data_IF_013004081488
#
_entry.id   IF_013004081488
#
_cell.length_a   1.000
_cell.length_b   1.000
_cell.length_c   1.000
_cell.angle_alpha   90.00
_cell.angle_beta   90.00
_cell.angle_gamma   90.00
#
_symmetry.space_group_name_H-M   'P 1'
#
loop_
_entity.id
_entity.type
_entity.pdbx_description
1 polymer ?
#
# COMPACT_ATOMS: atom_id res chain seq x y z
N UNK A 1 -3.88 5.68 -12.77
CA UNK A 1 -4.85 6.82 -12.42
C UNK A 1 -5.41 7.37 -13.62
N UNK A 2 -4.55 8.35 -13.93
CA UNK A 2 -5.37 8.92 -15.40
C UNK A 2 -5.61 8.74 -16.46
N UNK A 3 -4.72 7.32 -16.65
CA UNK A 3 -4.89 7.27 -18.26
C UNK A 3 -3.84 7.30 -18.85
N UNK A 4 -3.02 8.37 -18.72
CA UNK A 4 -1.82 8.81 -19.50
C UNK A 4 -0.67 8.11 -19.70
N UNK A 5 -0.80 7.77 -20.63
CA UNK A 5 0.60 6.94 -21.42
C UNK A 5 2.02 7.16 -21.35
N UNK A 6 2.13 8.63 -21.06
CA UNK A 6 3.40 9.28 -20.61
C UNK A 6 3.95 8.67 -19.45
N UNK A 7 3.35 8.79 -18.30
CA UNK A 7 3.61 8.35 -16.97
C UNK A 7 3.78 7.01 -17.39
N UNK A 8 2.55 5.93 -17.67
CA UNK A 8 2.63 5.15 -17.54
C UNK A 8 4.22 4.08 -18.14
N UNK A 9 4.54 4.88 -19.49
CA UNK A 9 5.47 4.58 -19.99
C UNK A 9 6.83 4.45 -19.00
N UNK A 10 7.16 5.77 -18.52
CA UNK A 10 8.27 6.18 -17.70
C UNK A 10 8.10 5.55 -16.63
N UNK A 11 7.18 5.14 -15.94
CA UNK A 11 6.56 4.42 -15.08
C UNK A 11 7.52 2.82 -15.13
N UNK A 12 7.09 2.44 -16.14
CA UNK A 12 7.48 1.07 -16.66
C UNK A 12 8.78 0.94 -16.60
N UNK A 13 9.07 1.83 -17.81
CA UNK A 13 10.85 2.28 -17.32
C UNK A 13 11.78 2.39 -16.48
N UNK A 14 11.42 2.93 -15.54
CA UNK A 14 12.03 3.02 -13.79
C UNK A 14 11.85 1.41 -13.76
N UNK A 15 10.47 0.54 -13.44
CA UNK A 15 10.55 -0.41 -13.16
C UNK A 15 11.29 -1.58 -13.37
N UNK A 16 11.50 -1.52 -14.74
CA UNK A 16 12.10 -2.98 -15.60
C UNK A 16 13.81 -2.33 -15.52
N UNK A 17 14.31 -1.07 -14.98
CA UNK A 17 15.58 -1.32 -14.84
C UNK A 17 15.78 -1.78 -13.31
N UNK A 18 15.16 -2.05 -12.55
CA UNK A 18 15.50 -2.88 -11.46
C UNK A 18 16.11 -4.58 -11.78
N UNK A 19 15.43 -4.57 -13.07
CA UNK A 19 15.93 -6.15 -13.17
C UNK A 19 17.35 -5.62 -13.70
N UNK A 20 18.38 -4.60 -13.75
CA UNK A 20 19.53 -4.86 -13.22
C UNK A 20 20.14 -5.35 -12.82
N UNK A 21 19.60 -5.35 -11.01
CA UNK A 21 20.04 -5.63 -9.92
C UNK A 21 19.09 -6.65 -9.03
N UNK A 22 20.33 -7.02 -8.23
CA UNK A 22 20.10 -8.82 -7.40
C UNK A 22 19.88 -8.55 -5.90
N UNK A 23 20.37 -7.54 -5.40
CA UNK A 23 20.53 -7.45 -4.22
C UNK A 23 19.80 -6.20 -3.71
N UNK A 24 18.67 -6.33 -3.00
CA UNK A 24 17.85 -4.57 -3.00
C UNK A 24 18.63 -3.48 -1.48
N UNK A 25 18.94 -2.63 -2.44
CA UNK A 25 19.84 -1.97 -2.00
C UNK A 25 19.91 -0.35 -2.35
N UNK A 26 19.81 0.72 -1.22
CA UNK A 26 20.12 2.12 -2.08
C UNK A 26 18.64 3.12 -1.55
N UNK A 27 17.92 2.28 -0.67
CA UNK A 27 16.60 3.47 -0.02
C UNK A 27 17.13 4.10 1.03
N UNK A 28 17.85 3.58 2.28
CA UNK A 28 19.09 4.63 3.04
C UNK A 28 20.07 5.46 2.66
N UNK A 29 20.27 5.74 1.70
CA UNK A 29 21.32 6.12 1.11
C UNK A 29 21.73 7.89 1.49
N UNK A 30 21.00 8.57 2.39
CA UNK A 30 21.23 9.37 3.74
C UNK A 30 21.86 9.79 5.00
N UNK A 31 22.05 7.84 5.05
CA UNK A 31 22.57 7.38 6.45
C UNK A 31 23.51 6.11 6.35
N UNK A 32 23.05 5.45 5.83
CA UNK A 32 23.79 4.40 5.30
C UNK A 32 24.17 3.98 3.73
N UNK A 33 25.66 3.56 3.68
CA UNK A 33 26.01 2.95 2.03
C UNK A 33 24.83 2.74 1.22
N UNK A 34 25.15 3.19 -0.14
CA UNK A 34 24.01 2.49 -1.11
C UNK A 34 24.49 1.47 -1.52
N UNK A 35 25.27 0.48 -1.09
CA UNK A 35 25.93 -0.83 -1.80
C UNK A 35 25.23 -1.66 -0.69
N UNK A 36 24.79 -1.10 0.25
CA UNK A 36 24.50 -1.95 1.49
C UNK A 36 23.04 -3.08 1.27
N UNK A 37 22.59 -4.05 1.66
CA UNK A 37 21.18 -4.87 1.48
C UNK A 37 20.17 -3.98 2.34
N UNK A 38 19.22 -4.13 2.41
CA UNK A 38 18.13 -2.98 2.76
C UNK A 38 16.66 -3.20 2.84
N UNK A 39 15.95 -3.76 3.97
CA UNK A 39 14.65 -4.19 3.68
C UNK A 39 13.49 -3.43 2.90
N UNK A 40 13.72 -2.06 2.96
CA UNK A 40 12.86 -0.80 2.54
C UNK A 40 13.11 -1.39 1.03
N UNK A 41 14.04 -1.38 0.53
CA UNK A 41 13.85 -1.51 -0.60
C UNK A 41 13.70 -3.36 -1.66
N UNK A 42 13.64 -3.87 -0.60
CA UNK A 42 12.70 -5.47 -0.46
C UNK A 42 10.95 -5.49 -1.15
N UNK A 43 10.60 -4.47 0.30
CA UNK A 43 9.54 -3.84 0.16
C UNK A 43 8.73 -2.68 -0.94
N UNK A 44 9.38 -1.75 -1.24
CA UNK A 44 9.78 -0.87 -2.74
C UNK A 44 9.34 -1.74 -3.84
N UNK A 45 10.63 -2.59 -4.31
CA UNK A 45 10.64 -3.03 -5.69
C UNK A 45 9.42 -3.89 -5.21
N UNK A 46 9.51 -4.95 -4.29
CA UNK A 46 8.20 -5.27 -4.38
C UNK A 46 6.69 -5.02 -5.01
N UNK A 47 6.44 -4.21 -4.15
CA UNK A 47 5.08 -3.29 -4.58
C UNK A 47 5.22 -2.77 -5.69
N UNK A 48 6.19 -1.88 -6.29
CA UNK A 48 5.93 -1.17 -7.28
C UNK A 48 6.09 -2.35 -8.68
N UNK A 49 6.77 -4.00 -8.40
CA UNK A 49 6.44 -4.43 -9.46
C UNK A 49 5.17 -5.02 -9.50
N UNK A 50 4.76 -5.23 -8.30
CA UNK A 50 3.01 -5.47 -8.29
C UNK A 50 1.66 -4.18 -8.75
N UNK A 51 1.95 -3.26 -8.60
CA UNK A 51 1.39 -2.36 -9.53
C UNK A 51 1.46 -2.78 -10.67
N UNK A 52 3.03 -2.94 -11.45
CA UNK A 52 3.20 -2.96 -12.81
C UNK A 52 2.51 -4.22 -13.53
N UNK A 53 2.55 -4.94 -12.35
CA UNK A 53 1.36 -6.67 -12.78
C UNK A 53 0.35 -6.23 -12.84
N UNK A 54 -0.69 -5.41 -12.06
CA UNK A 54 -2.06 -5.25 -11.77
C UNK A 54 -2.36 -4.25 -13.27
N UNK A 55 -1.22 -3.69 -13.26
CA UNK A 55 -1.23 -2.41 -14.91
C UNK A 55 -1.77 -3.06 -16.13
N UNK A 56 -0.75 -3.88 -15.94
CA UNK A 56 -0.52 -4.83 -17.33
C UNK A 56 -1.01 -6.17 -17.65
N UNK A 57 -1.13 -6.76 -16.21
CA UNK A 57 -1.13 -8.19 -16.98
C UNK A 57 -0.07 -8.93 -16.89
N UNK A 58 1.29 -8.56 -17.23
CA UNK A 58 2.26 -9.16 -17.44
C UNK A 58 3.17 -9.60 -16.14
N UNK A 59 2.95 -11.31 -16.58
CA UNK A 59 3.30 -12.01 -14.86
C UNK A 59 5.10 -12.12 -15.19
N UNK A 60 5.74 -11.25 -15.76
CA UNK A 60 6.74 -11.17 -15.74
C UNK A 60 6.71 -10.19 -14.36
N UNK A 61 6.47 -9.23 -14.14
CA UNK A 61 6.21 -8.14 -12.92
C UNK A 61 6.03 -9.38 -11.84
N UNK A 62 4.81 -10.02 -11.80
CA UNK A 62 4.83 -10.78 -10.78
C UNK A 62 5.43 -11.80 -10.39
N UNK A 63 6.11 -12.56 -11.29
CA UNK A 63 7.39 -12.74 -10.82
C UNK A 63 8.68 -12.33 -10.04
N UNK A 64 8.90 -10.90 -10.43
CA UNK A 64 9.84 -9.52 -10.02
C UNK A 64 9.26 -9.37 -8.91
N UNK A 65 8.21 -9.36 -8.26
CA UNK A 65 7.29 -8.61 -7.24
C UNK A 65 8.22 -9.89 -6.16
N UNK A 66 7.53 -11.16 -6.63
CA UNK A 66 7.79 -12.67 -5.46
C UNK A 66 9.32 -12.06 -5.31
N UNK A 67 10.45 -12.25 -6.52
CA UNK A 67 11.96 -11.95 -5.86
C UNK A 67 12.17 -11.00 -5.34
N UNK A 68 11.73 -9.89 -5.59
CA UNK A 68 11.59 -8.66 -4.39
C UNK A 68 11.55 -9.18 -2.85
N UNK A 69 10.21 -9.56 -2.81
CA UNK A 69 9.80 -9.78 -1.34
C UNK A 69 10.46 -10.91 -1.22
N UNK A 70 11.10 -12.00 -1.96
CA UNK A 70 11.87 -13.16 -0.96
C UNK A 70 13.20 -12.54 -0.57
N UNK A 71 13.44 -11.19 -1.05
CA UNK A 71 15.29 -10.60 -0.47
C UNK A 71 14.93 -10.21 0.82
N UNK A 72 13.59 -9.65 1.33
CA UNK A 72 13.29 -9.25 2.71
C UNK A 72 13.44 -10.05 3.33
N UNK A 73 13.12 -11.42 3.20
CA UNK A 73 13.27 -12.90 4.40
C UNK A 73 14.56 -12.72 5.39
N UNK A 74 15.64 -12.75 4.69
CA UNK A 74 16.46 -12.40 5.31
C UNK A 74 16.86 -11.22 6.15
N UNK A 75 16.32 -10.56 6.76
CA UNK A 75 16.13 -9.60 7.32
C UNK A 75 15.66 -9.49 8.88
N UNK A 76 14.67 -11.26 8.96
CA UNK A 76 14.34 -11.22 10.37
C UNK A 76 14.14 -12.00 11.29
N UNK A 77 14.34 -11.88 12.26
CA UNK A 77 14.55 -12.47 13.69
C UNK A 77 13.24 -13.93 13.52
N UNK A 78 14.02 -14.66 13.25
CA UNK A 78 12.94 -16.38 12.77
C UNK A 78 12.80 -16.69 14.44
N UNK A 79 13.43 -16.26 15.59
CA UNK A 79 13.42 -17.16 17.35
C UNK A 79 13.87 -16.12 17.90
N UNK A 80 12.97 -16.14 19.66
CA UNK A 80 13.48 -15.39 20.80
C UNK A 80 14.09 -16.14 21.80
N UNK A 81 14.62 -15.51 22.21
CA UNK A 81 15.04 -15.79 23.80
C UNK A 81 13.44 -15.71 25.08
N UNK A 82 13.73 -16.51 25.89
CA UNK A 82 12.51 -17.00 26.66
C UNK A 82 11.95 -15.36 27.27
N UNK A 83 12.69 -14.75 27.83
CA UNK A 83 12.97 -13.41 28.01
C UNK A 83 12.85 -12.22 27.54
N UNK A 84 12.72 -12.33 25.98
CA UNK A 84 12.91 -11.75 24.73
C UNK A 84 11.90 -11.45 23.52
N UNK A 85 10.61 -11.47 24.45
CA UNK A 85 9.35 -12.02 23.36
C UNK A 85 9.32 -11.00 22.09
N UNK A 86 9.55 -9.71 22.23
CA UNK A 86 9.75 -8.82 20.91
C UNK A 86 10.98 -9.08 19.39
N UNK A 87 11.93 -10.26 20.14
CA UNK A 87 12.83 -10.40 18.79
C UNK A 87 12.13 -11.15 17.77
N UNK A 88 11.58 -12.25 18.32
CA UNK A 88 10.61 -13.22 17.20
C UNK A 88 9.84 -12.15 16.08
N UNK A 89 10.19 -12.41 14.85
CA UNK A 89 9.91 -11.18 13.69
C UNK A 89 10.25 -10.13 14.03
N UNK A 90 10.69 -9.64 14.77
CA UNK A 90 11.97 -8.26 14.51
C UNK A 90 12.68 -8.34 13.28
N UNK A 91 12.79 -7.04 12.13
CA UNK A 91 13.19 -6.74 11.28
C UNK A 91 14.71 -6.25 11.76
N UNK A 92 15.45 -6.69 10.80
CA UNK A 92 16.83 -5.47 10.80
C UNK A 92 16.94 -4.76 9.23
N UNK A 93 17.13 -3.46 10.00
CA UNK A 93 16.35 -2.53 8.22
C UNK A 93 17.82 -2.75 7.35
N UNK A 94 18.69 -3.20 7.19
CA UNK A 94 19.82 -2.86 6.50
C UNK A 94 21.52 -3.73 7.24
N UNK A 95 21.35 -4.75 6.22
CA UNK A 95 23.15 -4.94 6.54
C UNK A 95 23.96 -3.92 6.29
N UNK A 96 23.97 -3.02 6.92
CA UNK A 96 24.73 -2.01 6.66
C UNK A 96 25.16 -1.49 8.23
N UNK A 97 26.19 -0.02 7.92
CA UNK A 97 26.56 1.02 9.00
C UNK A 97 26.54 2.34 8.35
N UNK A 98 25.73 3.05 10.03
CA UNK A 98 25.36 4.70 9.67
C UNK A 98 26.76 5.15 9.84
N UNK A 99 26.72 5.77 8.92
CA UNK A 99 28.03 7.26 9.00
C UNK A 99 29.92 6.37 8.91
N UNK A 100 29.71 4.87 8.86
CA UNK A 100 31.12 4.51 8.88
C UNK A 100 31.25 4.26 10.66
N UNK A 101 29.96 4.49 11.85
CA UNK A 101 30.32 4.25 13.02
C UNK A 101 30.06 3.41 13.78
N UNK A 102 28.33 3.13 13.49
CA UNK A 102 27.51 2.15 14.01
C UNK A 102 27.11 1.04 12.90
N UNK A 103 27.23 -0.12 13.61
CA UNK A 103 26.64 -1.27 12.75
C UNK A 103 25.13 -1.54 12.95
N UNK A 104 24.33 -1.78 11.54
CA UNK A 104 22.72 -2.04 12.02
C UNK A 104 22.79 -3.63 12.03
N UNK A 105 24.18 -4.43 11.81
CA UNK A 105 23.42 -6.07 11.77
C UNK A 105 23.62 -6.44 13.28
N UNK A 106 21.81 -7.02 13.15
CA UNK A 106 21.70 -7.59 14.51
C UNK A 106 21.01 -6.18 15.44
N UNK A 107 20.74 -5.20 14.97
CA UNK A 107 19.79 -4.51 15.40
C UNK A 107 18.69 -4.26 14.71
N UNK A 108 17.88 -4.32 15.28
CA UNK A 108 16.38 -4.42 15.53
C UNK A 108 15.82 -2.88 14.81
N UNK A 109 15.14 -2.87 13.52
CA UNK A 109 14.30 -1.60 13.51
C UNK A 109 13.00 -1.76 13.03
N UNK A 110 11.89 -1.70 13.81
CA UNK A 110 10.64 -2.33 13.28
C UNK A 110 9.96 -1.35 12.58
N UNK A 111 10.13 0.07 11.91
CA UNK A 111 9.40 0.98 11.26
C UNK A 111 9.51 0.07 9.86
N UNK A 112 10.85 -0.10 9.66
CA UNK A 112 11.64 -0.73 8.12
C UNK A 112 10.68 -1.99 7.53
N UNK A 113 10.60 -2.71 8.93
CA UNK A 113 9.67 -4.37 8.62
C UNK A 113 8.18 -3.86 8.21
N UNK A 114 8.01 -2.79 8.93
CA UNK A 114 6.07 -2.54 8.93
C UNK A 114 6.05 -2.13 7.22
N UNK A 115 6.67 -1.52 6.75
CA UNK A 115 6.95 -1.09 5.43
C UNK A 115 6.80 -2.71 4.44
N UNK A 116 7.58 -3.18 4.93
CA UNK A 116 7.97 -4.55 3.93
C UNK A 116 6.89 -5.68 4.07
N UNK A 117 6.25 -5.46 5.71
CA UNK A 117 5.14 -5.89 5.81
C UNK A 117 4.03 -5.95 4.52
N UNK A 118 3.85 -4.55 4.76
CA UNK A 118 2.29 -3.82 3.91
C UNK A 118 2.64 -4.74 2.29
N UNK A 119 4.25 -4.80 1.67
CA UNK A 119 4.03 -4.97 0.44
C UNK A 119 4.01 -6.57 0.39
N UNK A 120 3.99 -7.14 1.44
CA UNK A 120 3.99 -8.95 1.64
C UNK A 120 2.61 -8.82 1.71
N UNK A 121 1.49 -8.38 2.83
CA UNK A 121 0.01 -8.44 2.85
C UNK A 121 -0.39 -8.08 0.95
N UNK A 122 0.25 -7.22 0.41
CA UNK A 122 -0.46 -7.21 -1.20
C UNK A 122 0.08 -7.96 -2.03
N UNK A 123 0.96 -8.66 -2.00
CA UNK A 123 1.49 -9.38 -2.73
C UNK A 123 0.67 -10.76 -2.10
N UNK A 124 0.27 -11.08 -1.24
CA UNK A 124 -0.54 -12.64 -0.81
C UNK A 124 -1.88 -12.35 -1.51
N UNK A 125 -2.56 -11.56 -2.27
CA UNK A 125 -3.94 -11.34 -3.25
C UNK A 125 -3.00 -12.15 -4.19
N UNK A 126 -2.00 -12.33 -4.86
CA UNK A 126 -1.63 -12.88 -5.92
C UNK A 126 -0.48 -14.35 -6.12
N UNK A 127 -0.08 -14.44 -4.95
CA UNK A 127 1.13 -15.30 -4.60
C UNK A 127 1.21 -15.93 -3.47
N UNK A 128 1.08 -17.46 -3.46
CA UNK A 128 0.99 -17.98 -1.79
C UNK A 128 2.36 -18.77 -1.76
N UNK A 129 3.58 -18.88 -2.68
CA UNK A 129 4.93 -19.45 -2.51
C UNK A 129 5.23 -19.34 -1.58
N UNK A 130 5.44 -18.58 -0.60
CA UNK A 130 5.62 -18.25 0.95
C UNK A 130 4.24 -18.06 2.01
N UNK A 131 4.59 -18.11 3.13
CA UNK A 131 3.15 -17.80 3.94
C UNK A 131 3.34 -16.37 4.35
N UNK A 132 3.20 -15.57 2.80
CA UNK A 132 3.74 -13.55 3.15
C UNK A 132 2.73 -13.55 4.52
N UNK A 133 1.30 -13.78 4.90
CA UNK A 133 0.26 -13.03 5.34
C UNK A 133 0.76 -13.55 6.94
N UNK A 134 1.56 -15.10 7.47
CA UNK A 134 1.99 -15.25 8.60
C UNK A 134 3.24 -14.28 8.46
N UNK A 135 3.81 -14.35 7.74
CA UNK A 135 5.93 -13.37 8.04
C UNK A 135 4.64 -12.30 8.22
N UNK A 136 4.14 -11.52 7.62
CA UNK A 136 3.31 -10.10 7.93
C UNK A 136 2.66 -9.74 9.07
N UNK A 137 1.88 -10.70 9.65
CA UNK A 137 1.06 -10.42 11.20
C UNK A 137 2.59 -10.84 12.52
N UNK A 138 3.18 -11.72 11.72
CA UNK A 138 4.59 -11.67 13.04
C UNK A 138 5.09 -10.43 12.85
N UNK A 139 5.49 -9.54 11.73
CA UNK A 139 6.47 -8.40 12.08
C UNK A 139 5.44 -7.54 12.74
N UNK A 140 3.86 -7.45 12.28
CA UNK A 140 2.98 -6.70 13.04
C UNK A 140 3.04 -7.06 15.03
N UNK A 141 3.05 -7.86 14.99
CA UNK A 141 3.03 -8.72 16.07
C UNK A 141 4.02 -8.33 16.64
N UNK A 142 5.34 -8.30 16.21
CA UNK A 142 6.65 -7.89 16.92
C UNK A 142 6.60 -6.35 17.09
N UNK A 143 5.71 -5.58 16.01
CA UNK A 143 5.58 -4.13 16.68
C UNK A 143 5.08 -4.28 17.59
N UNK A 144 3.98 -4.11 17.28
CA UNK A 144 3.05 -4.23 19.01
C UNK A 144 3.46 -4.41 20.38
N UNK A 145 4.49 -5.18 20.60
CA UNK A 145 5.32 -5.49 21.42
C UNK A 145 6.25 -4.33 21.68
N UNK A 146 6.94 -4.21 20.65
CA UNK A 146 8.32 -3.15 20.44
C UNK A 146 7.47 -1.44 20.91
N UNK A 147 6.07 -1.49 21.19
CA UNK A 147 5.79 0.49 21.60
C UNK A 147 6.21 0.27 22.53
N UNK A 148 6.29 2.18 22.88
CA UNK A 148 6.27 2.23 24.13
C UNK A 148 5.30 2.38 25.32
N UNK A 149 5.20 1.50 26.61
CA UNK A 149 4.00 1.39 27.41
C UNK A 149 4.07 2.26 28.36
N UNK A 150 4.83 2.91 28.38
CA UNK A 150 4.77 3.94 29.71
C UNK A 150 5.61 5.26 29.13
N UNK A 151 5.57 6.15 29.99
CA UNK A 151 6.25 7.77 29.65
C UNK A 151 5.83 8.51 28.36
N UNK A 152 6.71 9.64 28.35
CA UNK A 152 6.08 10.99 27.23
C UNK A 152 5.47 10.04 26.12
N UNK A 153 6.52 9.25 25.99
CA UNK A 153 6.22 8.44 24.54
C UNK A 153 5.04 7.42 24.01
N UNK A 154 4.25 7.31 25.09
CA UNK A 154 3.79 6.16 25.16
C UNK A 154 3.10 5.92 24.34
N UNK A 155 2.84 4.77 23.59
CA UNK A 155 1.73 4.81 22.03
C UNK A 155 2.40 4.57 21.08
N UNK A 156 3.92 5.19 21.30
CA UNK A 156 4.69 5.12 19.67
C UNK A 156 5.55 4.04 19.60
N UNK A 157 6.36 4.01 18.63
CA UNK A 157 7.41 2.66 18.16
C UNK A 157 8.60 3.38 18.73
N UNK A 158 9.82 2.91 19.16
CA UNK A 158 10.97 3.57 18.77
C UNK A 158 11.54 2.94 17.55
N UNK A 159 12.97 4.02 17.43
CA UNK A 159 13.30 3.45 16.21
C UNK A 159 13.95 2.24 16.01
N UNK A 160 14.65 2.18 17.24
CA UNK A 160 15.55 0.66 17.17
C UNK A 160 15.92 0.24 18.58
N UNK A 161 16.10 -1.02 18.77
CA UNK A 161 16.06 -1.55 20.06
C UNK A 161 17.50 -1.98 20.31
N UNK A 162 18.39 -1.51 21.18
CA UNK A 162 19.69 -2.28 21.71
C UNK A 162 20.06 -3.17 22.73
N UNK A 163 20.96 -3.41 23.21
CA UNK A 163 21.60 -4.50 24.13
C UNK A 163 20.67 -5.82 24.00
N UNK A 164 20.69 -6.25 22.98
CA UNK A 164 19.87 -7.74 23.05
C UNK A 164 18.37 -7.05 23.38
N UNK A 165 18.29 -6.27 22.59
CA UNK A 165 16.34 -6.14 22.86
C UNK A 165 15.55 -5.26 24.35
N UNK A 166 16.52 -5.38 25.08
CA UNK A 166 16.08 -4.08 26.46
C UNK A 166 16.28 -2.70 26.72
N UNK A 167 16.60 -2.40 25.39
CA UNK A 167 17.05 -0.62 25.65
C UNK A 167 16.52 0.09 23.71
N UNK A 168 15.21 0.61 24.17
CA UNK A 168 14.58 0.98 23.42
C UNK A 168 15.48 2.48 23.17
N UNK A 169 15.88 2.88 21.85
CA UNK A 169 16.17 3.78 21.25
C UNK A 169 15.61 4.65 20.37
N UNK A 170 15.21 6.51 20.68
CA UNK A 170 14.55 7.20 19.89
C UNK A 170 15.20 7.14 18.02
N UNK A 171 14.73 7.87 17.56
CA UNK A 171 13.45 8.39 17.22
C UNK A 171 12.24 7.39 17.68
N UNK A 172 10.96 8.31 18.42
CA UNK A 172 9.79 7.53 18.82
C UNK A 172 8.54 8.27 17.50
N UNK A 173 8.58 6.98 16.83
CA UNK A 173 7.59 7.45 15.13
C UNK A 173 6.08 7.08 16.10
N UNK A 174 5.37 7.88 15.00
CA UNK A 174 4.21 7.64 15.41
C UNK A 174 3.30 5.90 15.04
N UNK A 175 2.44 5.39 15.62
CA UNK A 175 2.51 3.71 14.84
C UNK A 175 1.25 3.94 14.05
N UNK A 176 1.44 4.29 12.79
CA UNK A 176 0.40 4.79 11.83
C UNK A 176 0.67 3.33 11.36
N UNK A 177 2.32 2.91 10.71
CA UNK A 177 2.39 1.60 9.66
C UNK A 177 1.74 0.61 10.95
N UNK A 178 1.36 0.43 11.98
CA UNK A 178 1.14 -0.78 12.95
C UNK A 178 -0.32 -0.86 12.38
N UNK A 179 -1.13 0.64 12.54
CA UNK A 179 -2.51 0.78 12.10
C UNK A 179 -3.14 0.08 10.64
N UNK A 180 -2.00 0.95 9.26
CA UNK A 180 -1.79 0.18 8.77
C UNK A 180 -2.17 -1.14 7.97
N UNK A 181 -1.02 -1.97 8.49
CA UNK A 181 -1.13 -3.46 8.61
C UNK A 181 -2.06 -3.81 8.34
N UNK A 182 -2.20 -3.38 10.57
CA UNK A 182 -3.66 -4.28 11.04
C UNK A 182 -4.72 -4.09 10.34
N UNK A 183 -5.03 -2.49 9.75
CA UNK A 183 -6.55 -2.65 8.89
C UNK A 183 -6.06 -3.44 7.44
N UNK A 184 -5.33 -3.70 6.34
CA UNK A 184 -4.92 -4.67 5.55
C UNK A 184 -5.23 -6.11 6.10
N UNK A 185 -4.44 -6.71 7.59
CA UNK A 185 -4.64 -7.88 7.96
C UNK A 185 -6.02 -8.20 8.08
N UNK A 186 -7.21 -7.45 8.62
CA UNK A 186 -8.52 -7.67 8.34
C UNK A 186 -9.17 -7.64 7.44
N UNK A 187 -8.76 -7.18 5.99
CA UNK A 187 -9.05 -6.69 4.79
C UNK A 187 -10.18 -5.47 4.58
N UNK A 188 -9.21 -4.82 5.56
CA UNK A 188 -9.78 -3.20 5.41
C UNK A 188 -8.60 -2.79 4.49
N UNK A 189 -8.12 -2.76 3.44
CA UNK A 189 -7.30 -1.48 3.03
C UNK A 189 -6.67 -0.22 2.66
N UNK A 190 -6.31 0.54 2.87
CA UNK A 190 -6.35 2.09 3.45
C UNK A 190 -6.07 2.59 2.13
N UNK A 191 -5.15 1.66 1.14
CA UNK A 191 -4.64 2.80 0.64
C UNK A 191 -5.42 2.39 -1.13
N UNK A 192 -5.32 3.19 -2.08
CA UNK A 192 -5.70 3.60 -3.38
C UNK A 192 -5.49 2.27 -4.00
N UNK A 193 -7.05 1.87 -4.34
CA UNK A 193 -7.44 1.02 -5.04
C UNK A 193 -7.97 1.21 -6.42
N UNK A 194 -6.83 1.08 -7.35
CA UNK A 194 -7.50 1.01 -8.89
C UNK A 194 -8.07 -0.52 -9.40
N UNK A 195 -8.84 0.02 -10.08
CA UNK A 195 -9.56 -1.52 -11.07
C UNK A 195 -10.04 -1.05 -12.65
N UNK A 196 -10.00 -1.77 -13.55
CA UNK A 196 -9.91 -1.09 -14.86
C UNK A 196 -10.90 -1.85 -15.50
N UNK A 197 -11.60 -1.02 -16.03
CA UNK A 197 -12.85 -1.80 -16.85
C UNK A 197 -12.95 -2.62 -17.51
N UNK A 198 -11.76 -2.41 -18.56
CA UNK A 198 -11.43 -2.93 -19.81
C UNK A 198 -10.00 -3.13 -19.53
N UNK A 199 -9.54 -4.34 -19.35
CA UNK A 199 -8.03 -5.09 -19.03
C UNK A 199 -7.22 -4.80 -20.05
N UNK A 200 -7.32 -4.71 -21.02
CA UNK A 200 -6.50 -4.95 -22.49
C UNK A 200 -6.21 -3.68 -23.10
N UNK A 201 -6.50 -2.69 -22.85
CA UNK A 201 -6.25 -1.14 -23.10
C UNK A 201 -5.34 0.21 -22.82
N UNK A 202 -5.06 0.31 -22.92
CA UNK A 202 -4.06 1.50 -22.29
C UNK A 202 -4.75 3.18 -22.20
N UNK A 203 -5.86 3.12 -22.98
CA UNK A 203 -7.12 3.95 -22.54
C UNK A 203 -8.13 3.68 -21.82
N UNK A 204 -8.30 2.10 -21.26
CA UNK A 204 -9.16 1.88 -20.30
C UNK A 204 -9.52 2.86 -19.37
N UNK A 205 -11.17 2.69 -19.30
CA UNK A 205 -11.31 3.43 -17.86
C UNK A 205 -10.85 2.52 -17.23
N UNK A 206 -10.26 3.57 -15.49
CA UNK A 206 -10.03 3.07 -14.78
C UNK A 206 -11.02 3.98 -13.36
N UNK A 207 -10.78 2.89 -11.94
CA UNK A 207 -11.94 3.54 -10.98
C UNK A 207 -10.75 3.49 -9.85
N UNK A 208 -10.52 4.42 -9.35
CA UNK A 208 -9.76 4.52 -8.05
C UNK A 208 -10.03 5.07 -7.10
N UNK A 209 -10.56 4.41 -6.05
CA UNK A 209 -10.97 4.92 -4.93
C UNK A 209 -10.12 4.06 -3.36
N UNK A 210 -10.40 4.96 -2.14
CA UNK A 210 -9.83 4.84 -1.14
C UNK A 210 -9.81 3.50 -0.23
N UNK A 211 -11.12 2.44 -1.41
CA UNK A 211 -12.16 1.07 -0.60
C UNK A 211 -11.89 0.72 -1.48
N UNK A 212 -12.37 -0.67 -1.41
CA UNK A 212 -12.06 -1.77 -2.10
C UNK A 212 -13.56 -1.47 -3.23
N UNK A 213 -13.05 -2.37 -4.51
CA UNK A 213 -13.80 -1.89 -5.74
C UNK A 213 -14.30 -3.01 -6.07
N UNK A 214 -15.62 -3.40 -6.50
CA UNK A 214 -16.22 -4.47 -7.42
C UNK A 214 -16.99 -3.74 -8.86
N UNK A 215 -16.02 -4.26 -9.95
CA UNK A 215 -16.71 -3.74 -11.31
C UNK A 215 -17.90 -4.49 -11.94
N UNK A 216 -19.10 -4.16 -12.19
CA UNK A 216 -20.10 -5.29 -12.09
C UNK A 216 -19.96 -5.05 -13.91
N UNK A 217 -20.53 -6.16 -14.53
CA UNK A 217 -20.43 -6.90 -16.29
C UNK A 217 -20.64 -5.26 -17.15
N UNK A 218 -19.80 -5.54 -17.93
CA UNK A 218 -19.65 -4.23 -19.02
C UNK A 218 -20.93 -4.09 -19.67
N UNK A 219 -21.45 -3.10 -19.63
CA UNK A 219 -23.22 -2.37 -20.04
C UNK A 219 -22.97 -1.25 -21.04
N UNK A 220 -24.40 -0.07 -21.08
CA UNK A 220 -24.28 0.57 -21.49
C UNK A 220 -24.10 1.82 -20.47
N UNK A 221 -24.40 1.61 -19.30
CA UNK A 221 -24.35 2.31 -17.93
C UNK A 221 -23.15 1.62 -17.05
N UNK A 222 -22.26 2.27 -16.86
CA UNK A 222 -20.85 1.73 -15.59
C UNK A 222 -21.51 1.77 -14.67
N UNK A 223 -21.36 0.34 -13.63
CA UNK A 223 -21.83 -0.36 -12.45
C UNK A 223 -20.59 -0.46 -12.15
N UNK A 224 -20.61 -0.08 -10.39
CA UNK A 224 -19.74 -0.27 -9.90
C UNK A 224 -20.06 -0.23 -8.26
N UNK A 225 -19.29 -1.15 -7.56
CA UNK A 225 -19.52 -1.35 -6.01
C UNK A 225 -18.64 -0.72 -5.25
N UNK A 226 -18.82 -0.23 -4.43
CA UNK A 226 -17.72 0.46 -3.14
C UNK A 226 -18.11 -0.48 -1.92
N UNK A 227 -16.75 -0.40 -1.51
CA UNK A 227 -17.01 -1.14 0.23
C UNK A 227 -16.05 -0.49 1.03
N UNK A 228 -16.40 -0.52 2.14
CA UNK A 228 -16.19 0.50 3.24
C UNK A 228 -16.81 0.53 4.51
N UNK A 229 -15.84 0.48 5.30
CA UNK A 229 -16.25 0.70 6.92
C UNK A 229 -17.81 1.56 7.00
N UNK A 230 -18.71 1.31 7.44
CA UNK A 230 -19.57 2.23 8.03
C UNK A 230 -19.10 3.34 8.91
N UNK A 231 -19.41 4.66 8.28
CA UNK A 231 -18.89 6.17 8.72
C UNK A 231 -17.94 6.35 8.29
N UNK A 232 -17.37 6.03 6.84
CA UNK A 232 -16.15 6.33 6.08
C UNK A 232 -16.92 7.05 5.44
N UNK A 233 -16.08 8.33 4.90
CA UNK A 233 -15.73 8.78 3.41
C UNK A 233 -15.33 7.76 2.37
N UNK A 234 -15.46 7.86 1.14
CA UNK A 234 -14.78 7.26 -0.26
C UNK A 234 -14.62 8.15 -1.22
N UNK A 235 -13.60 8.82 -1.51
CA UNK A 235 -12.95 9.21 -2.62
C UNK A 235 -12.77 8.49 -3.83
N UNK A 236 -13.64 8.63 -5.21
CA UNK A 236 -13.45 8.20 -6.08
C UNK A 236 -12.99 8.48 -7.13
N UNK A 237 -12.37 8.36 -8.24
CA UNK A 237 -11.98 8.68 -9.61
C UNK A 237 -11.79 8.00 -10.12
N UNK A 238 -12.84 8.73 -11.46
CA UNK A 238 -13.01 7.76 -12.86
C UNK A 238 -12.44 8.47 -13.66
N UNK A 239 -11.37 7.91 -14.34
CA UNK A 239 -10.24 8.21 -15.63
C UNK A 239 -10.04 7.29 -16.85
N UNK A 240 -9.83 7.19 -18.19
CA UNK A 240 -10.58 8.69 -18.91
C UNK A 240 -11.97 8.90 -18.56
N UNK A 241 -12.70 10.05 -18.47
CA UNK A 241 -14.17 10.48 -18.94
C UNK A 241 -14.32 11.39 -20.09
N UNK A 242 -14.10 11.53 -21.33
CA UNK A 242 -13.96 12.50 -22.42
C UNK A 242 -15.18 13.85 -22.37
N UNK A 243 -16.17 12.84 -21.50
CA UNK A 243 -17.59 13.55 -21.81
C UNK A 243 -18.23 14.01 -20.59
N UNK A 244 -18.51 14.87 -20.06
CA UNK A 244 -19.51 15.23 -18.66
C UNK A 244 -20.27 14.26 -19.35
N UNK A 245 -20.52 12.92 -17.78
CA UNK A 245 -21.89 12.13 -18.02
C UNK A 245 -23.33 13.16 -17.69
N UNK A 246 -24.50 12.43 -17.92
CA UNK A 246 -25.63 13.32 -17.68
C UNK A 246 -26.15 12.94 -16.59
N UNK A 247 -25.49 11.95 -15.34
CA UNK A 247 -25.73 11.88 -14.04
C UNK A 247 -24.88 11.13 -13.15
N UNK A 248 -24.91 10.74 -12.12
CA UNK A 248 -24.07 9.87 -11.23
C UNK A 248 -25.25 9.57 -10.28
N UNK A 249 -25.41 7.81 -10.16
CA UNK A 249 -26.38 7.70 -9.29
C UNK A 249 -26.20 6.50 -8.19
N UNK A 250 -26.73 6.63 -6.99
CA UNK A 250 -26.09 5.53 -5.85
C UNK A 250 -28.21 4.34 -5.84
N UNK A 251 -27.93 3.41 -5.78
CA UNK A 251 -28.36 2.15 -6.07
C UNK A 251 -29.68 2.11 -7.54
N UNK A 252 -29.43 3.07 -8.11
CA UNK A 252 -29.98 3.10 -9.80
C UNK A 252 -31.00 4.44 -9.80
N UNK A 253 -31.71 4.40 -8.30
CA UNK A 253 -32.75 5.52 -8.62
C UNK A 253 -32.28 6.93 -7.97
N UNK A 254 -31.23 6.78 -6.92
CA UNK A 254 -31.14 8.38 -6.23
C UNK A 254 -29.98 9.21 -6.86
N UNK A 255 -29.90 10.41 -7.43
CA UNK A 255 -29.04 10.63 -7.87
C UNK A 255 -28.48 11.39 -7.25
N UNK A 256 -26.75 11.85 -7.51
CA UNK A 256 -26.03 12.56 -6.65
C UNK A 256 -25.87 13.69 -7.37
N UNK A 257 -25.97 14.89 -6.06
CA UNK A 257 -25.79 16.20 -7.12
C UNK A 257 -24.55 16.28 -7.22
N UNK A 258 -24.58 17.10 -8.57
CA UNK A 258 -23.30 17.64 -8.95
C UNK A 258 -22.68 19.03 -8.03
N UNK A 259 -21.43 19.17 -7.63
CA UNK A 259 -21.32 19.89 -6.81
C UNK A 259 -19.77 20.89 -7.87
N UNK A 260 -19.45 22.10 -7.03
CA UNK A 260 -18.53 22.88 -7.27
C UNK A 260 -17.38 22.23 -6.62
N UNK A 261 -17.38 22.02 -5.27
CA UNK A 261 -16.50 21.71 -4.19
C UNK A 261 -16.87 20.32 -4.02
N UNK A 262 -15.82 19.06 -3.84
CA UNK A 262 -16.11 18.04 -3.21
C UNK A 262 -15.72 17.65 -1.54
N UNK A 263 -14.62 18.74 -1.47
CA UNK A 263 -13.68 18.24 0.00
C UNK A 263 -14.56 18.84 0.59
N UNK A 264 -15.19 18.09 1.94
CA UNK A 264 -16.04 18.80 3.29
C UNK A 264 -17.40 18.84 2.75
N UNK A 265 -18.12 18.27 1.71
CA UNK A 265 -19.02 18.64 0.89
C UNK A 265 -20.11 16.90 1.54
N UNK A 266 -21.42 17.15 1.54
CA UNK A 266 -22.04 15.50 1.47
C UNK A 266 -21.87 14.91 0.45
N UNK A 267 -22.48 13.65 0.17
CA UNK A 267 -22.15 13.31 -1.16
C UNK A 267 -22.63 13.95 -2.23
N UNK A 268 -21.75 13.81 -3.25
CA UNK A 268 -21.62 14.36 -4.53
C UNK A 268 -21.29 13.79 -5.67
N UNK A 269 -20.66 14.24 -6.96
CA UNK A 269 -19.88 14.28 -7.85
C UNK A 269 -19.61 15.91 -8.28
N UNK A 270 -18.17 15.47 -9.44
CA UNK A 270 -17.83 16.56 -10.12
C UNK A 270 -17.19 16.22 -11.35
N UNK A 271 -17.45 16.65 -12.40
CA UNK A 271 -16.47 16.35 -13.37
C UNK A 271 -15.53 17.76 -13.54
N UNK A 272 -14.43 17.18 -14.07
CA UNK A 272 -13.13 17.87 -14.19
C UNK A 272 -12.73 17.98 -15.17
N UNK A 273 -13.35 18.98 -16.21
CA UNK A 273 -13.03 19.17 -17.37
C UNK A 273 -11.52 18.79 -18.41
N UNK A 274 -10.75 19.76 -17.34
CA UNK A 274 -9.27 19.54 -17.40
C UNK A 274 -8.72 18.53 -18.18
N UNK A 275 -9.05 17.39 -17.24
CA UNK A 275 -8.70 15.75 -16.71
C UNK A 275 -9.51 15.03 -17.31
N UNK A 276 -10.09 14.96 -17.88
CA UNK A 276 -11.49 14.15 -18.65
C UNK A 276 -12.08 13.09 -17.15
N UNK A 277 -12.01 13.94 -16.38
CA UNK A 277 -12.43 13.14 -14.85
C UNK A 277 -13.26 13.39 -14.09
N UNK A 278 -14.10 12.27 -13.39
CA UNK A 278 -15.10 12.37 -12.76
C UNK A 278 -14.46 11.84 -11.04
N UNK A 279 -14.86 13.15 -10.23
CA UNK A 279 -14.44 12.56 -9.12
C UNK A 279 -16.09 12.70 -7.91
N UNK A 280 -16.04 11.59 -7.35
CA UNK A 280 -17.33 11.04 -7.00
C UNK A 280 -16.99 11.12 -5.26
N UNK A 281 -17.52 11.58 -4.07
CA UNK A 281 -17.51 11.48 -2.85
C UNK A 281 -18.68 11.30 -2.46
N UNK A 282 -18.66 10.16 -1.24
CA UNK A 282 -19.76 9.34 -1.22
C UNK A 282 -19.66 8.86 0.79
N UNK A 283 -20.19 9.13 1.43
CA UNK A 283 -20.49 8.81 2.71
C UNK A 283 -20.86 7.21 3.02
N UNK A 284 -20.32 5.97 3.81
CA UNK A 284 -20.58 4.92 3.83
C UNK A 284 -21.81 4.93 5.24
N UNK A 285 -22.92 4.63 4.83
CA UNK A 285 -23.90 4.55 5.91
C UNK A 285 -24.33 3.33 5.52
N UNK A 286 -24.01 2.27 5.07
CA UNK A 286 -23.72 0.95 4.51
C UNK A 286 -22.84 0.76 4.33
N UNK A 287 -22.07 -0.53 4.26
CA UNK A 287 -21.14 -1.10 4.26
C UNK A 287 -20.40 -0.82 2.25
N UNK A 288 -21.66 -1.30 1.66
CA UNK A 288 -21.81 -0.99 0.00
C UNK A 288 -22.38 -0.29 -0.17
N UNK A 289 -21.80 0.12 -1.16
CA UNK A 289 -22.56 1.86 -1.92
C UNK A 289 -22.22 1.29 -3.54
N UNK A 290 -23.87 1.25 -4.21
CA UNK A 290 -23.54 0.70 -5.45
C UNK A 290 -23.77 1.55 -6.12
N UNK A 291 -22.83 2.49 -7.32
CA UNK A 291 -22.85 3.61 -7.96
C UNK A 291 -22.87 3.43 -9.76
N UNK A 292 -23.91 3.54 -10.30
CA UNK A 292 -24.20 3.91 -11.60
C UNK A 292 -23.42 5.00 -12.27
N UNK A 293 -22.66 5.29 -13.47
CA UNK A 293 -22.24 6.74 -13.94
C UNK A 293 -23.70 6.04 -15.78
N UNK A 294 -24.28 7.44 -15.89
CA UNK A 294 -24.97 7.44 -17.04
C UNK A 294 -24.39 8.34 -18.06
N UNK A 295 -24.03 7.97 -18.89
CA UNK A 295 -23.09 8.64 -19.97
C UNK A 295 -24.37 10.37 -20.61
#
# INVERSE_FOLDING_TARGET
MTGDRTFLKSGLHGIDALERHRIPRGAQGWECPIAAADILVSGHAARANLDAYRITGDERYLQQARYWARTGVAFHYVWNLPDRPLQRYATIPIFGATFFSHSWRGVPVQWCGLVYAYALLELAEFDDSLPWITIARGIVNSAMLQQMTEGEYIGTLPDSYGDYFLTAHGAYINPENILTNLHALEGNNLNIRTKFVDKIRPDALRISANADLHIDEPGEILQFTVISKKGRNTEILLAPIPHKPKAVMIKHDSPLPEMKQLFGAADGWKYVEEHHAILIHVRHDVEKVEIAVVP
#
